data_IF_985076629932
#
_entry.id   IF_985076629932
#
_cell.length_a   1.000
_cell.length_b   1.000
_cell.length_c   1.000
_cell.angle_alpha   90.00
_cell.angle_beta   90.00
_cell.angle_gamma   90.00
#
_symmetry.space_group_name_H-M   'P 1'
#
loop_
_entity.id
_entity.type
_entity.pdbx_description
1 polymer ?
#
# COMPACT_ATOMS: atom_id res chain seq x y z
N UNK A 1 -19.11 29.45 -2.33
CA UNK A 1 -19.64 28.14 -3.41
C UNK A 1 -20.40 27.71 -2.60
N UNK A 2 -21.30 27.65 -3.42
CA UNK A 2 -22.45 26.85 -3.14
C UNK A 2 -22.22 24.93 -2.60
N UNK A 3 -22.84 24.50 -2.11
CA UNK A 3 -22.29 23.48 -1.95
C UNK A 3 -22.51 21.93 -2.86
N UNK A 4 -23.40 22.02 -3.69
CA UNK A 4 -23.48 21.50 -5.12
C UNK A 4 -22.53 21.74 -5.77
N UNK A 5 -21.78 22.94 -5.71
CA UNK A 5 -20.47 22.97 -6.69
C UNK A 5 -19.57 22.64 -6.13
N UNK A 6 -19.59 22.57 -4.31
CA UNK A 6 -17.96 22.11 -4.19
C UNK A 6 -18.07 20.72 -4.40
N UNK A 7 -19.10 19.99 -4.34
CA UNK A 7 -19.76 18.67 -4.22
C UNK A 7 -19.46 18.12 -5.23
N UNK A 8 -19.26 19.08 -6.96
CA UNK A 8 -19.01 18.40 -8.14
C UNK A 8 -17.48 18.79 -8.25
N UNK A 9 -16.64 19.94 -7.98
CA UNK A 9 -15.50 20.00 -7.93
C UNK A 9 -14.74 18.82 -7.59
N UNK A 10 -14.90 18.27 -5.79
CA UNK A 10 -14.57 16.86 -5.07
C UNK A 10 -14.37 15.68 -6.23
N UNK A 11 -15.87 15.61 -6.94
CA UNK A 11 -16.53 14.60 -7.75
C UNK A 11 -15.24 13.91 -9.09
N UNK A 12 -15.25 15.46 -9.71
CA UNK A 12 -14.26 15.73 -11.20
C UNK A 12 -12.70 15.51 -10.15
N UNK A 13 -12.38 15.82 -9.41
CA UNK A 13 -10.73 15.88 -8.68
C UNK A 13 -10.46 14.64 -8.38
N UNK A 14 -11.64 13.66 -7.69
CA UNK A 14 -11.26 12.23 -7.26
C UNK A 14 -11.17 11.95 -9.02
N UNK A 15 -12.34 11.60 -9.77
CA UNK A 15 -12.22 10.74 -10.98
C UNK A 15 -10.92 11.46 -11.44
N UNK A 16 -10.39 12.20 -11.55
CA UNK A 16 -9.14 12.88 -12.49
C UNK A 16 -7.71 12.03 -11.92
N UNK A 17 -7.72 12.19 -10.16
CA UNK A 17 -6.98 11.40 -9.66
C UNK A 17 -6.66 10.03 -9.81
N UNK A 18 -8.23 9.36 -9.66
CA UNK A 18 -8.39 7.93 -9.80
C UNK A 18 -7.78 7.23 -11.15
N UNK A 19 -7.85 7.59 -12.47
CA UNK A 19 -8.19 7.67 -13.33
C UNK A 19 -6.30 7.66 -14.36
N UNK A 20 -5.44 8.84 -13.71
CA UNK A 20 -4.59 8.90 -13.71
C UNK A 20 -3.44 8.42 -12.58
N UNK A 21 -4.05 8.24 -11.76
CA UNK A 21 -3.09 7.03 -10.93
C UNK A 21 -3.04 5.26 -11.48
N UNK A 22 -4.47 4.95 -12.11
CA UNK A 22 -4.92 3.69 -12.73
C UNK A 22 -4.25 3.70 -14.04
N UNK A 23 -3.39 4.74 -14.83
CA UNK A 23 -3.02 5.02 -16.36
C UNK A 23 -0.83 4.35 -15.87
N UNK A 24 -0.56 4.74 -14.55
CA UNK A 24 0.29 3.71 -13.75
C UNK A 24 0.80 2.33 -14.25
N UNK A 25 -0.33 1.81 -13.89
CA UNK A 25 -0.47 0.23 -13.88
C UNK A 25 -0.48 0.05 -15.28
N UNK A 26 -1.00 0.75 -16.35
CA UNK A 26 -0.65 0.63 -17.77
C UNK A 26 0.66 1.11 -18.12
N UNK A 27 0.72 1.90 -18.08
CA UNK A 27 1.83 2.68 -18.53
C UNK A 27 3.61 1.86 -18.52
N UNK A 28 3.46 1.88 -17.16
CA UNK A 28 4.84 1.51 -16.18
C UNK A 28 4.95 -0.69 -16.14
N UNK A 29 3.69 -1.38 -17.05
CA UNK A 29 3.77 -2.47 -17.04
C UNK A 29 4.25 -2.97 -18.37
N UNK A 30 4.75 -3.97 -18.16
CA UNK A 30 5.69 -5.17 -19.20
C UNK A 30 4.35 -6.12 -19.57
N UNK A 31 3.50 -5.23 -20.37
CA UNK A 31 2.77 -6.55 -21.22
C UNK A 31 2.63 -7.82 -21.60
N UNK A 32 3.99 -8.37 -21.68
CA UNK A 32 4.15 -10.10 -21.85
C UNK A 32 4.42 -10.67 -20.75
N UNK A 33 4.57 -9.91 -19.62
CA UNK A 33 4.74 -10.79 -17.96
C UNK A 33 3.84 -10.54 -17.13
N UNK A 34 3.47 -9.35 -16.86
CA UNK A 34 2.54 -8.40 -16.56
C UNK A 34 3.36 -8.15 -15.38
N UNK A 35 4.52 -7.82 -15.29
CA UNK A 35 5.40 -6.83 -14.24
C UNK A 35 5.42 -5.45 -14.17
N UNK A 36 5.29 -4.58 -13.41
CA UNK A 36 5.23 -3.81 -13.07
C UNK A 36 6.15 -2.31 -12.26
N UNK A 37 6.61 -1.91 -13.42
CA UNK A 37 8.05 -0.56 -12.76
C UNK A 37 7.99 -0.51 -10.97
N UNK A 38 8.88 -0.65 -10.62
CA UNK A 38 8.90 0.02 -8.78
C UNK A 38 8.44 1.76 -9.39
N UNK A 39 9.26 2.43 -10.48
CA UNK A 39 9.19 3.73 -10.60
C UNK A 39 8.95 3.59 -11.85
N UNK A 40 8.71 5.24 -12.33
CA UNK A 40 8.25 5.39 -13.77
C UNK A 40 9.66 6.37 -14.62
N UNK A 41 11.11 5.36 -13.94
CA UNK A 41 11.65 6.04 -14.74
C UNK A 41 12.68 4.83 -15.56
N UNK A 42 13.29 4.95 -16.99
CA UNK A 42 13.91 4.24 -17.88
C UNK A 42 14.80 2.67 -17.17
N UNK A 43 15.21 2.65 -16.08
CA UNK A 43 16.09 1.56 -15.63
C UNK A 43 15.33 1.43 -14.63
N UNK A 44 14.21 1.00 -14.28
CA UNK A 44 13.35 0.95 -12.90
C UNK A 44 13.57 -0.66 -12.72
N UNK A 45 13.83 -1.83 -11.66
CA UNK A 45 13.24 -3.01 -11.97
C UNK A 45 11.69 -2.59 -11.88
N UNK A 46 11.33 -4.12 -11.72
CA UNK A 46 9.27 -4.49 -11.56
C UNK A 46 9.56 -4.55 -9.61
N UNK A 47 9.05 -4.11 -9.12
CA UNK A 47 8.12 -4.09 -7.67
C UNK A 47 7.25 -5.24 -7.40
N UNK A 48 6.99 -6.24 -6.99
CA UNK A 48 6.12 -7.40 -6.31
C UNK A 48 4.81 -7.12 -6.27
N UNK A 49 5.20 -5.73 -5.41
CA UNK A 49 4.17 -5.24 -4.33
C UNK A 49 3.42 -4.34 -5.49
N UNK A 50 4.21 -3.47 -6.38
CA UNK A 50 3.46 -2.53 -7.18
C UNK A 50 2.29 -3.75 -7.85
N UNK A 51 3.36 -5.34 -8.32
CA UNK A 51 1.83 -5.62 -9.10
C UNK A 51 1.01 -6.07 -8.40
N UNK A 52 0.99 -6.49 -7.10
CA UNK A 52 -0.05 -6.93 -6.49
C UNK A 52 -1.55 -5.97 -6.49
N UNK A 53 -0.87 -4.37 -6.63
CA UNK A 53 -1.42 -3.82 -6.50
C UNK A 53 -2.26 -3.10 -7.74
N UNK A 54 -1.57 -3.16 -9.12
CA UNK A 54 -1.76 -3.31 -10.32
C UNK A 54 -2.93 -4.32 -10.27
N UNK A 55 -3.12 -5.62 -9.88
CA UNK A 55 -3.83 -6.97 -10.10
C UNK A 55 -5.45 -6.13 -9.06
N UNK A 56 -5.12 -5.81 -8.38
CA UNK A 56 -6.55 -5.28 -7.60
C UNK A 56 -6.91 -4.23 -7.86
N UNK A 57 -6.27 -3.37 -9.14
CA UNK A 57 -6.50 -2.03 -9.47
C UNK A 57 -7.49 -2.31 -11.28
N UNK A 58 -6.60 -3.29 -12.17
CA UNK A 58 -7.48 -3.97 -12.83
C UNK A 58 -9.15 -3.81 -12.85
N UNK A 59 -9.10 -4.47 -11.73
CA UNK A 59 -10.72 -5.00 -11.60
C UNK A 59 -11.66 -3.27 -10.97
N UNK A 60 -11.06 -2.48 -10.90
CA UNK A 60 -11.34 -1.40 -10.46
C UNK A 60 -11.79 -0.39 -11.81
N UNK A 61 -10.62 -0.63 -12.80
CA UNK A 61 -10.28 -0.31 -13.92
C UNK A 61 -11.27 -0.59 -15.07
N UNK A 62 -12.14 -1.65 -14.95
CA UNK A 62 -13.04 -2.08 -15.67
C UNK A 62 -14.62 -1.76 -14.99
N UNK A 63 -14.95 -1.74 -13.62
CA UNK A 63 -15.56 -0.87 -13.27
C UNK A 63 -16.17 0.44 -13.32
N UNK A 64 -14.91 1.39 -13.45
CA UNK A 64 -15.09 2.18 -14.00
C UNK A 64 -14.76 2.95 -14.91
N UNK A 65 -14.80 1.70 -16.79
CA UNK A 65 -14.52 1.90 -17.66
C UNK A 65 -13.55 2.57 -18.15
N UNK A 66 -12.01 2.38 -17.59
CA UNK A 66 -10.80 2.91 -17.53
C UNK A 66 -10.07 1.65 -18.73
N UNK A 67 -10.55 0.47 -18.55
CA UNK A 67 -10.19 -0.57 -19.56
C UNK A 67 -11.77 -1.27 -19.51
N UNK A 68 -11.64 -1.88 -20.65
CA UNK A 68 -12.30 -3.34 -21.00
C UNK A 68 -11.89 -4.70 -20.21
N UNK A 69 -12.94 -5.28 -19.77
CA UNK A 69 -12.73 -6.57 -19.15
C UNK A 69 -11.63 -7.75 -20.55
N UNK A 70 -11.73 -7.79 -21.22
CA UNK A 70 -11.16 -8.56 -22.13
C UNK A 70 -9.01 -8.06 -21.62
N UNK A 71 -9.46 -6.57 -21.70
CA UNK A 71 -7.77 -5.97 -21.49
C UNK A 71 -7.22 -6.47 -20.22
N UNK A 72 -8.25 -6.19 -18.91
CA UNK A 72 -8.27 -6.88 -18.16
C UNK A 72 -7.87 -8.06 -17.54
N UNK A 73 -8.43 -9.52 -18.64
CA UNK A 73 -8.15 -10.52 -18.28
C UNK A 73 -6.44 -10.96 -19.09
N UNK A 74 -6.25 -10.43 -20.23
CA UNK A 74 -5.34 -10.38 -20.55
C UNK A 74 -3.94 -10.65 -19.68
N UNK A 75 -3.91 -8.82 -19.11
CA UNK A 75 -2.64 -8.61 -18.17
C UNK A 75 -2.83 -9.41 -17.08
N UNK A 76 -4.11 -9.70 -16.72
CA UNK A 76 -4.65 -10.31 -15.46
C UNK A 76 -3.49 -12.17 -15.68
N UNK A 77 -3.70 -12.32 -16.62
CA UNK A 77 -3.20 -13.95 -17.03
C UNK A 77 -1.72 -14.04 -17.48
N UNK A 78 -1.36 -12.79 -18.40
CA UNK A 78 0.22 -12.41 -18.31
C UNK A 78 0.76 -12.30 -17.07
N UNK A 79 0.27 -11.67 -16.13
CA UNK A 79 0.76 -11.84 -15.44
C UNK A 79 0.76 -13.48 -14.32
N UNK A 80 0.09 -13.39 -13.77
CA UNK A 80 -0.40 -14.83 -13.43
C UNK A 80 0.31 -16.09 -13.98
N UNK A 81 0.34 -16.24 -15.07
CA UNK A 81 1.19 -17.26 -16.01
C UNK A 81 2.67 -17.36 -15.71
N UNK A 82 2.79 -15.44 -15.85
CA UNK A 82 4.35 -15.71 -15.33
C UNK A 82 4.65 -16.14 -14.28
N UNK A 83 4.39 -15.21 -13.06
CA UNK A 83 4.66 -15.85 -11.32
C UNK A 83 4.66 -17.61 -10.68
N UNK A 84 3.34 -18.14 -12.40
CA UNK A 84 3.46 -19.39 -12.06
C UNK A 84 4.20 -20.39 -12.17
N UNK A 85 4.92 -20.08 -13.66
CA UNK A 85 6.00 -20.60 -14.70
C UNK A 85 7.11 -19.91 -14.50
N UNK A 86 7.37 -18.86 -13.54
CA UNK A 86 8.84 -18.49 -13.51
C UNK A 86 9.81 -19.34 -12.30
N UNK A 87 11.32 -19.21 -12.66
CA UNK A 87 12.58 -19.77 -12.15
C UNK A 87 11.91 -19.57 -10.62
N UNK A 88 11.19 -21.20 -9.91
CA UNK A 88 10.64 -21.18 -8.15
C UNK A 88 11.90 -22.10 -7.36
N UNK A 89 12.66 -21.41 -7.18
CA UNK A 89 13.77 -22.13 -6.24
C UNK A 89 14.99 -21.83 -5.41
N UNK A 90 15.82 -22.18 -4.62
CA UNK A 90 17.07 -21.59 -3.82
C UNK A 90 17.87 -21.37 -4.97
N UNK A 91 18.37 -21.12 -6.30
CA UNK A 91 19.30 -20.14 -6.96
C UNK A 91 19.38 -19.18 -6.53
N UNK A 92 20.23 -18.25 -6.64
CA UNK A 92 20.51 -16.42 -6.34
C UNK A 92 19.71 -15.86 -7.13
N UNK A 93 19.34 -16.05 -8.75
CA UNK A 93 18.90 -15.37 -9.49
C UNK A 93 17.40 -15.52 -9.42
N UNK A 94 16.83 -17.03 -9.31
CA UNK A 94 15.63 -17.23 -9.23
C UNK A 94 14.17 -15.99 -9.23
N UNK A 95 13.01 -15.93 -9.55
CA UNK A 95 12.17 -15.25 -9.45
C UNK A 95 11.48 -15.76 -7.78
N UNK A 96 11.40 -16.32 -7.36
CA UNK A 96 10.68 -16.83 -5.69
C UNK A 96 11.46 -18.15 -5.40
N UNK A 97 11.07 -18.26 -3.97
CA UNK A 97 11.72 -19.75 -4.02
C UNK A 97 10.38 -19.94 -2.09
N UNK A 98 10.04 -21.11 -2.37
CA UNK A 98 8.80 -21.47 -1.08
C UNK A 98 7.39 -20.82 -1.20
N UNK A 99 6.82 -20.43 -2.32
CA UNK A 99 5.94 -19.70 -2.76
C UNK A 99 5.92 -18.31 -2.79
N UNK A 100 7.28 -17.88 -1.88
CA UNK A 100 7.65 -16.41 -1.84
C UNK A 100 8.39 -15.65 -3.07
N UNK A 101 8.16 -14.38 -3.16
CA UNK A 101 9.26 -13.70 -4.38
C UNK A 101 9.86 -12.45 -3.62
N UNK A 102 11.25 -12.50 -4.52
CA UNK A 102 11.90 -10.93 -4.69
C UNK A 102 11.42 -9.85 -4.53
N UNK A 103 11.71 -8.87 -3.96
CA UNK A 103 11.08 -7.70 -3.55
C UNK A 103 11.47 -6.68 -5.16
N UNK A 104 12.50 -7.04 -5.73
CA UNK A 104 12.57 -6.47 -6.97
C UNK A 104 12.78 -7.86 -8.27
N UNK A 105 12.17 -7.74 -9.30
CA UNK A 105 12.74 -8.19 -10.47
C UNK A 105 13.46 -7.58 -11.83
N UNK A 106 14.07 -8.06 -12.26
CA UNK A 106 14.28 -7.20 -13.85
C UNK A 106 13.12 -7.62 -14.26
N UNK A 107 12.64 -6.31 -15.46
CA UNK A 107 11.55 -5.77 -15.83
C UNK A 107 11.18 -7.17 -16.74
N UNK A 108 12.45 -7.43 -17.80
CA UNK A 108 11.92 -8.77 -19.09
C UNK A 108 12.42 -9.81 -18.71
N UNK A 109 13.30 -10.36 -17.70
CA UNK A 109 13.50 -12.01 -17.76
C UNK A 109 12.95 -12.31 -16.61
N UNK A 110 12.25 -11.53 -15.47
CA UNK A 110 11.93 -11.49 -14.36
C UNK A 110 12.66 -12.76 -13.01
N UNK A 111 14.19 -12.52 -13.34
CA UNK A 111 15.26 -12.42 -12.50
C UNK A 111 15.47 -11.56 -10.88
N UNK A 112 15.47 -12.31 -9.89
CA UNK A 112 16.07 -11.55 -9.20
C UNK A 112 17.23 -10.09 -9.33
N UNK A 113 17.00 -9.03 -8.88
CA UNK A 113 17.91 -8.21 -9.31
C UNK A 113 18.30 -6.95 -7.89
N UNK A 114 19.69 -6.25 -7.89
CA UNK A 114 19.91 -5.88 -6.62
C UNK A 114 20.31 -6.42 -5.40
N UNK A 115 20.32 -7.90 -5.88
CA UNK A 115 20.69 -8.60 -4.15
C UNK A 115 19.61 -8.34 -3.66
N UNK A 116 18.46 -8.25 -4.05
CA UNK A 116 17.41 -7.78 -2.40
C UNK A 116 16.66 -8.83 -1.77
N UNK A 117 16.29 -9.23 -1.19
CA UNK A 117 15.64 -10.22 0.09
C UNK A 117 14.56 -10.94 -1.10
N UNK A 118 14.44 -12.21 -0.83
CA UNK A 118 12.92 -12.60 -1.01
C UNK A 118 11.92 -11.86 0.39
N UNK A 119 11.16 -11.39 -0.22
CA UNK A 119 10.28 -10.39 1.10
C UNK A 119 8.81 -10.69 1.29
N UNK A 120 8.57 -11.08 2.72
CA UNK A 120 7.38 -11.70 3.40
C UNK A 120 6.22 -10.51 2.79
N UNK A 121 6.47 -9.22 2.87
CA UNK A 121 5.09 -8.14 3.09
C UNK A 121 4.94 -8.13 1.59
N UNK A 122 6.31 -7.96 0.96
CA UNK A 122 5.63 -7.77 -0.25
C UNK A 122 5.27 -8.77 -1.35
N UNK A 123 5.43 -10.29 -1.21
CA UNK A 123 4.18 -11.76 -1.31
C UNK A 123 3.30 -11.43 -0.57
N UNK A 124 3.01 -10.79 0.11
CA UNK A 124 1.42 -10.81 0.97
C UNK A 124 0.89 -9.46 0.21
N UNK A 125 1.34 -8.71 -0.50
CA UNK A 125 0.94 -7.59 -1.15
C UNK A 125 0.40 -8.17 -2.45
N UNK A 126 1.56 -9.18 -3.15
CA UNK A 126 1.37 -9.62 -4.62
C UNK A 126 0.12 -10.78 -4.20
N UNK A 127 0.21 -11.43 -3.60
CA UNK A 127 -0.98 -12.34 -3.16
C UNK A 127 -2.49 -11.63 -2.55
N UNK A 128 -2.37 -10.95 -2.30
CA UNK A 128 -3.43 -10.27 -2.16
C UNK A 128 -4.59 -9.30 -3.19
N UNK A 129 -3.49 -8.98 -4.26
CA UNK A 129 -3.78 -8.71 -5.87
C UNK A 129 -4.53 -10.36 -6.70
N UNK A 130 -3.61 -10.77 -6.07
CA UNK A 130 -3.65 -12.37 -6.66
C UNK A 130 -5.44 -13.14 -6.50
N UNK A 131 -5.35 -12.75 -5.16
CA UNK A 131 -6.70 -12.93 -5.16
C UNK A 131 -7.73 -12.26 -5.17
N UNK A 132 -7.45 -10.81 -5.18
CA UNK A 132 -8.19 -10.05 -5.97
C UNK A 132 -8.96 -10.25 -7.16
N UNK A 133 -7.92 -10.27 -8.02
CA UNK A 133 -7.96 -10.53 -9.56
C UNK A 133 -8.94 -11.83 -9.53
N UNK A 134 -8.77 -13.13 -9.01
CA UNK A 134 -9.19 -13.90 -8.85
C UNK A 134 -10.73 -14.49 -8.12
N UNK A 135 -11.05 -13.49 -7.30
CA UNK A 135 -12.59 -13.09 -7.18
C UNK A 135 -13.54 -12.29 -7.83
N UNK A 136 -12.40 -11.47 -8.49
CA UNK A 136 -13.11 -10.28 -9.86
C UNK A 136 -13.89 -11.30 -11.20
N UNK A 137 -12.93 -12.17 -11.86
CA UNK A 137 -13.27 -13.07 -12.76
C UNK A 137 -13.85 -13.77 -12.40
N UNK A 138 -15.20 -13.80 -12.47
CA UNK A 138 -16.19 -14.79 -12.05
C UNK A 138 -16.85 -16.03 -12.95
N UNK A 139 -16.88 -14.87 -14.01
CA UNK A 139 -17.76 -15.86 -15.50
C UNK A 139 -17.68 -17.10 -16.11
N UNK A 140 -18.53 -17.63 -16.54
CA UNK A 140 -18.63 -18.41 -17.03
C UNK A 140 -17.86 -18.93 -18.62
N UNK A 141 -16.46 -18.45 -18.44
CA UNK A 141 -15.29 -18.49 -19.34
C UNK A 141 -14.30 -19.24 -19.00
N UNK A 142 -13.51 -19.58 -20.28
CA UNK A 142 -12.49 -20.62 -20.09
C UNK A 142 -11.32 -19.96 -19.41
N UNK A 143 -11.21 -18.74 -19.74
CA UNK A 143 -9.63 -17.16 -19.64
C UNK A 143 -10.18 -17.10 -18.08
N UNK A 144 -11.14 -16.51 -17.60
CA UNK A 144 -11.60 -16.33 -16.14
C UNK A 144 -11.53 -18.04 -15.21
N UNK A 145 -11.84 -18.58 -15.66
CA UNK A 145 -11.55 -20.13 -14.74
C UNK A 145 -10.10 -20.29 -14.56
N UNK A 146 -8.92 -19.92 -15.70
CA UNK A 146 -7.99 -20.20 -15.65
C UNK A 146 -7.27 -19.08 -14.34
N UNK A 147 -7.84 -18.01 -14.41
CA UNK A 147 -7.65 -16.30 -13.63
C UNK A 147 -7.15 -17.03 -12.00
N UNK A 148 -9.26 -17.77 -11.87
CA UNK A 148 -9.30 -18.05 -10.80
C UNK A 148 -8.20 -19.83 -9.93
N UNK A 149 -8.19 -20.36 -11.02
CA UNK A 149 -7.20 -21.27 -10.94
C UNK A 149 -5.69 -20.90 -10.56
N UNK A 150 -5.35 -20.34 -10.92
CA UNK A 150 -3.57 -19.68 -10.70
C UNK A 150 -3.66 -19.02 -9.73
N UNK A 151 -4.60 -18.05 -9.24
CA UNK A 151 -4.89 -17.40 -8.24
C UNK A 151 -4.90 -18.15 -6.97
N UNK A 152 -5.60 -19.28 -6.96
CA UNK A 152 -5.61 -20.34 -5.66
C UNK A 152 -4.48 -20.91 -5.62
N UNK A 153 -3.65 -21.48 -6.98
CA UNK A 153 -2.65 -22.08 -6.80
C UNK A 153 -1.32 -21.54 -6.44
N UNK A 154 -1.04 -20.16 -6.88
CA UNK A 154 -0.24 -19.28 -6.15
C UNK A 154 -0.34 -19.16 -4.93
N UNK A 155 -1.41 -18.66 -4.33
CA UNK A 155 -1.63 -18.22 -2.91
C UNK A 155 -1.51 -19.46 -1.64
N UNK A 156 -1.43 -21.03 -2.84
CA UNK A 156 -1.60 -22.24 -1.85
C UNK A 156 0.04 -22.60 -1.71
N UNK A 157 0.53 -21.89 -3.03
CA UNK A 157 1.98 -22.39 -3.31
C UNK A 157 2.86 -21.71 -1.72
N UNK A 158 2.46 -20.53 -1.24
CA UNK A 158 3.21 -20.06 -0.29
C UNK A 158 3.55 -20.32 1.47
N UNK A 159 4.95 -21.30 1.36
CA UNK A 159 4.99 -21.67 2.97
C UNK A 159 5.26 -20.99 3.97
N UNK A 160 4.11 -20.19 4.48
CA UNK A 160 3.85 -19.31 5.77
C UNK A 160 4.63 -19.96 6.76
N UNK A 161 4.21 -21.05 6.74
CA UNK A 161 5.40 -21.85 8.12
C UNK A 161 6.77 -21.66 7.81
N UNK A 162 7.37 -22.10 6.58
CA UNK A 162 8.76 -21.68 6.51
C UNK A 162 9.49 -20.31 7.00
N UNK A 163 8.79 -19.35 6.69
CA UNK A 163 9.08 -17.93 6.61
C UNK A 163 8.62 -17.58 8.28
N UNK A 164 8.03 -18.36 9.24
CA UNK A 164 8.52 -18.36 10.25
C UNK A 164 9.93 -18.73 11.02
N UNK A 165 10.79 -19.30 10.19
CA UNK A 165 11.95 -19.62 10.25
C UNK A 165 11.99 -20.26 12.06
N UNK A 166 11.40 -21.30 12.56
CA UNK A 166 11.10 -21.90 13.76
C UNK A 166 10.92 -20.58 14.94
N UNK A 167 10.58 -19.65 14.58
CA UNK A 167 10.20 -18.86 15.36
C UNK A 167 8.68 -18.40 15.81
N UNK A 168 7.71 -17.61 16.17
CA UNK A 168 6.18 -17.32 16.29
C UNK A 168 5.66 -16.34 15.28
N UNK A 169 6.98 -15.14 15.11
CA UNK A 169 6.57 -14.33 14.58
C UNK A 169 6.91 -14.56 12.43
N UNK A 170 6.62 -13.76 12.01
CA UNK A 170 7.41 -13.70 9.89
C UNK A 170 8.44 -13.06 10.34
N UNK A 171 9.63 -13.67 9.87
CA UNK A 171 10.90 -13.05 9.20
C UNK A 171 10.54 -12.10 7.97
N UNK A 172 10.93 -10.91 8.10
CA UNK A 172 10.63 -9.91 6.84
C UNK A 172 11.46 -10.44 5.71
N UNK A 173 12.12 -11.65 5.81
CA UNK A 173 12.43 -11.88 4.60
C UNK A 173 14.01 -13.02 4.40
N UNK A 174 14.61 -13.13 3.35
CA UNK A 174 15.21 -14.77 3.28
C UNK A 174 16.32 -13.99 1.97
N UNK A 175 17.52 -14.60 1.85
CA UNK A 175 18.67 -14.30 0.91
C UNK A 175 19.43 -15.65 0.59
N UNK A 176 19.39 -15.72 -0.53
CA UNK A 176 20.39 -16.43 -0.98
C UNK A 176 21.66 -16.83 -0.35
N UNK A 177 22.41 -17.88 0.06
CA UNK A 177 23.44 -18.20 0.48
C UNK A 177 23.82 -17.51 2.24
N UNK A 178 22.76 -16.38 2.41
CA UNK A 178 22.83 -16.04 3.95
C UNK A 178 21.80 -16.40 4.54
N UNK A 179 20.54 -16.66 4.25
CA UNK A 179 19.39 -17.40 5.30
C UNK A 179 18.12 -16.37 5.34
N UNK A 180 17.54 -16.31 6.43
CA UNK A 180 16.57 -15.25 6.76
C UNK A 180 17.56 -13.65 7.69
N UNK A 181 16.58 -12.88 7.30
CA UNK A 181 16.80 -11.73 7.74
C UNK A 181 16.93 -11.51 9.45
N UNK A 182 17.66 -11.16 10.03
CA UNK A 182 17.28 -10.58 11.49
C UNK A 182 16.01 -10.10 11.80
N UNK A 183 15.49 -9.34 11.38
CA UNK A 183 14.11 -8.36 11.29
C UNK A 183 12.95 -9.45 11.17
N UNK A 184 12.18 -9.00 11.99
CA UNK A 184 10.71 -10.14 12.55
C UNK A 184 9.71 -9.14 12.43
N UNK A 185 8.64 -9.23 12.01
CA UNK A 185 7.24 -8.86 12.07
C UNK A 185 6.68 -8.53 13.29
N UNK A 186 6.58 -7.39 13.96
CA UNK A 186 6.15 -7.10 15.45
C UNK A 186 5.59 -6.20 15.59
N UNK A 187 4.62 -6.02 15.62
CA UNK A 187 3.40 -5.09 15.42
C UNK A 187 3.39 -3.86 16.30
N UNK A 188 3.00 -2.62 16.17
CA UNK A 188 1.68 -2.33 15.04
C UNK A 188 2.78 -1.88 13.81
N UNK A 189 2.71 -2.71 12.59
CA UNK A 189 3.71 -2.18 11.50
C UNK A 189 2.40 -2.68 10.36
N UNK A 190 2.58 -2.42 9.04
CA UNK A 190 2.07 -2.77 8.13
C UNK A 190 1.55 -4.44 7.62
N UNK A 191 2.25 -5.22 8.58
CA UNK A 191 2.17 -6.26 8.24
C UNK A 191 0.55 -7.17 8.39
N UNK A 192 -0.21 -6.57 9.04
CA UNK A 192 -1.90 -7.30 8.82
C UNK A 192 -2.39 -7.84 8.20
N UNK A 193 -1.97 -7.40 7.17
CA UNK A 193 -2.71 -8.33 5.79
C UNK A 193 -1.69 -9.53 5.65
N UNK A 194 -0.66 -9.86 6.00
CA UNK A 194 0.28 -10.79 5.73
C UNK A 194 0.10 -11.73 7.12
N UNK A 195 -0.45 -11.08 8.14
CA UNK A 195 -0.58 -12.33 9.02
C UNK A 195 -2.22 -12.50 8.72
N UNK A 196 -3.13 -12.26 8.12
CA UNK A 196 -4.56 -12.70 7.74
C UNK A 196 -4.46 -13.65 6.58
N UNK A 197 -3.04 -13.50 5.62
CA UNK A 197 -2.69 -14.29 4.68
C UNK A 197 -2.56 -15.85 5.19
N UNK A 198 -1.50 -15.55 6.02
CA UNK A 198 -0.72 -16.58 6.30
C UNK A 198 -1.58 -17.28 7.44
N UNK A 199 -2.55 -17.12 8.21
CA UNK A 199 -3.57 -17.98 8.78
C UNK A 199 -4.45 -18.47 7.89
N UNK A 200 -4.85 -17.30 6.88
CA UNK A 200 -5.98 -18.14 5.83
C UNK A 200 -5.49 -19.00 5.07
N UNK A 201 -3.91 -19.82 5.15
CA UNK A 201 -3.77 -20.43 4.28
C UNK A 201 -4.31 -21.85 4.35
N UNK A 202 -4.56 -22.71 3.40
CA UNK A 202 -5.07 -24.05 3.80
C UNK A 202 -4.17 -24.99 3.29
N UNK A 203 -2.85 -24.66 3.13
CA UNK A 203 -1.75 -25.62 2.71
C UNK A 203 -1.02 -25.51 3.90
N UNK A 204 -0.22 -24.23 4.14
CA UNK A 204 0.81 -23.94 4.92
C UNK A 204 1.08 -22.68 5.83
N UNK A 205 -0.59 -22.78 6.57
CA UNK A 205 -0.84 -21.81 7.50
C UNK A 205 0.35 -21.46 8.79
N UNK A 206 0.40 -20.49 9.15
CA UNK A 206 0.89 -19.82 10.29
C UNK A 206 0.86 -20.46 11.52
N UNK A 207 1.59 -20.91 12.49
CA UNK A 207 1.18 -21.55 13.79
C UNK A 207 0.07 -20.32 14.63
N UNK A 208 -1.00 -21.18 15.66
CA UNK A 208 -1.81 -20.65 15.71
C UNK A 208 -1.53 -19.26 16.89
N UNK A 209 -0.04 -19.15 17.62
CA UNK A 209 0.59 -18.77 18.34
C UNK A 209 1.14 -17.70 17.46
N UNK A 210 0.88 -17.31 16.38
CA UNK A 210 2.11 -16.51 15.62
C UNK A 210 1.08 -14.60 15.41
N UNK A 211 -0.20 -15.16 15.18
CA UNK A 211 -0.99 -13.76 15.83
C UNK A 211 -0.79 -13.04 16.59
N UNK A 212 -0.85 -13.75 17.88
CA UNK A 212 -0.52 -13.09 19.23
C UNK A 212 0.94 -12.81 19.99
N UNK A 213 1.74 -13.37 19.49
CA UNK A 213 3.04 -12.93 18.93
C UNK A 213 3.49 -11.94 18.30
N UNK A 214 2.68 -11.52 17.11
CA UNK A 214 2.73 -10.31 16.44
C UNK A 214 2.02 -9.33 17.47
N UNK A 215 0.81 -9.25 17.91
CA UNK A 215 0.42 -8.58 18.93
C UNK A 215 0.64 -8.04 20.07
N UNK A 216 1.99 -9.00 20.55
CA UNK A 216 2.71 -8.64 22.10
C UNK A 216 3.35 -7.13 21.62
N UNK A 217 4.16 -6.70 21.00
CA UNK A 217 4.77 -5.25 20.71
C UNK A 217 3.79 -4.57 20.09
N UNK A 218 2.40 -4.35 19.93
CA UNK A 218 1.58 -3.09 20.13
C UNK A 218 1.56 -1.97 21.48
N UNK A 219 1.34 -0.87 21.16
CA UNK A 219 1.36 0.00 22.27
C UNK A 219 0.02 1.03 21.44
N UNK A 220 -1.14 0.93 22.91
CA UNK A 220 -1.47 1.95 22.63
C UNK A 220 -1.47 3.44 23.39
N UNK A 221 -1.78 4.34 22.96
CA UNK A 221 -0.96 5.75 23.07
C UNK A 221 -2.35 6.75 22.92
N UNK A 222 -2.44 7.24 23.71
CA UNK A 222 -2.42 8.43 23.94
C UNK A 222 -2.20 9.95 23.29
N UNK A 223 -2.35 10.42 22.14
CA UNK A 223 -1.32 11.45 21.57
C UNK A 223 -2.45 12.49 21.04
N UNK A 224 -1.95 13.85 21.88
CA UNK A 224 -2.62 15.30 21.25
C UNK A 224 -4.05 14.99 21.76
N UNK A 225 -4.89 14.25 22.54
CA UNK A 225 -6.51 13.52 23.05
C UNK A 225 -6.64 12.63 22.09
N UNK A 226 -6.17 12.17 21.69
CA UNK A 226 -6.72 10.83 20.30
C UNK A 226 -5.94 9.53 21.02
N UNK A 227 -6.45 8.50 21.49
CA UNK A 227 -6.04 7.45 21.58
C UNK A 227 -6.25 6.07 20.19
N UNK A 228 -5.54 5.38 19.85
CA UNK A 228 -4.83 4.12 19.24
C UNK A 228 -3.64 3.80 19.52
N UNK A 229 -3.54 2.43 18.45
CA UNK A 229 -2.54 1.71 18.58
C UNK A 229 -1.67 2.87 17.39
N UNK A 230 -0.75 2.89 17.79
CA UNK A 230 0.46 4.20 17.05
C UNK A 230 1.67 3.30 16.13
N UNK A 231 1.55 3.99 15.16
CA UNK A 231 2.71 3.92 14.19
C UNK A 231 3.24 5.04 13.42
N UNK A 232 4.26 5.59 13.05
CA UNK A 232 4.83 6.90 13.08
C UNK A 232 4.05 7.46 11.09
N UNK A 233 4.83 6.89 10.38
CA UNK A 233 4.14 7.06 9.17
C UNK A 233 3.04 6.51 8.82
N UNK A 234 2.41 7.15 8.39
CA UNK A 234 0.74 6.76 7.63
C UNK A 234 0.31 5.72 7.26
N UNK A 235 1.56 4.97 6.26
CA UNK A 235 1.23 3.68 5.41
C UNK A 235 0.49 2.77 6.20
N UNK A 236 1.28 2.61 7.35
CA UNK A 236 1.52 1.47 8.54
C UNK A 236 -0.36 1.44 8.70
N UNK A 237 -1.10 2.39 8.85
CA UNK A 237 -2.55 2.51 8.88
C UNK A 237 -3.18 2.52 7.99
N UNK A 238 -2.51 2.29 6.41
CA UNK A 238 -3.71 2.34 5.07
C UNK A 238 -3.62 1.01 4.46
N UNK A 239 -2.15 0.54 4.41
CA UNK A 239 -1.76 -1.04 3.64
C UNK A 239 -2.49 -1.88 3.58
N UNK A 240 -3.11 -2.35 4.76
CA UNK A 240 -3.84 -3.75 5.27
C UNK A 240 -5.20 -2.98 4.58
N UNK A 241 -5.71 -1.94 4.84
CA UNK A 241 -7.10 -1.35 4.86
C UNK A 241 -7.23 -1.35 2.95
N UNK A 242 -6.64 -1.33 2.29
CA UNK A 242 -6.24 -1.50 1.07
C UNK A 242 -7.56 -2.59 0.30
N UNK A 243 -7.26 -3.78 1.28
CA UNK A 243 -7.66 -5.28 0.84
C UNK A 243 -9.17 -5.53 1.88
N UNK A 244 -8.48 -5.34 2.90
CA UNK A 244 -9.19 -5.55 3.95
C UNK A 244 -10.23 -4.34 4.55
N UNK A 245 -11.99 -4.73 4.64
CA UNK A 245 -12.47 -3.72 5.35
C UNK A 245 -12.15 -4.35 6.66
N UNK A 246 -11.80 -3.22 7.84
CA UNK A 246 -12.12 -3.51 8.96
C UNK A 246 -13.17 -2.67 10.08
N UNK A 247 -13.98 -2.03 9.39
CA UNK A 247 -15.34 -1.93 10.00
C UNK A 247 -15.87 -2.95 11.06
N UNK A 248 -16.46 -2.22 11.56
CA UNK A 248 -17.63 -3.26 13.33
C UNK A 248 -16.46 -4.67 13.32
N UNK A 249 -15.32 -4.87 12.81
CA UNK A 249 -14.73 -5.91 13.41
C UNK A 249 -13.37 -6.25 13.88
N UNK A 250 -13.45 -7.09 15.19
CA UNK A 250 -12.15 -6.65 16.26
C UNK A 250 -11.34 -7.77 16.33
N UNK A 251 -10.00 -7.67 16.36
CA UNK A 251 -9.22 -8.61 17.37
C UNK A 251 -9.43 -9.00 18.57
N UNK A 252 -8.96 -9.55 19.45
CA UNK A 252 -8.86 -9.26 21.23
C UNK A 252 -8.50 -8.37 21.58
N UNK A 253 -6.97 -7.54 21.05
CA UNK A 253 -6.50 -6.33 21.65
C UNK A 253 -7.47 -5.32 20.97
N UNK A 254 -8.28 -4.90 19.53
CA UNK A 254 -9.01 -4.09 19.84
C UNK A 254 -10.44 -3.98 20.54
N UNK A 255 -10.64 -5.40 20.95
CA UNK A 255 -12.12 -5.69 22.00
C UNK A 255 -11.86 -4.77 23.03
N UNK A 256 -11.02 -5.16 23.38
CA UNK A 256 -9.79 -4.74 24.47
C UNK A 256 -9.92 -3.27 24.41
N UNK A 257 -9.74 -2.80 24.21
CA UNK A 257 -10.17 -0.89 23.39
C UNK A 257 -11.37 -0.41 23.28
N UNK A 258 -12.24 -1.13 23.22
CA UNK A 258 -13.55 -0.66 22.22
C UNK A 258 -13.34 -0.30 21.13
N UNK A 259 -12.52 -0.71 20.31
CA UNK A 259 -12.51 -0.36 18.91
C UNK A 259 -12.18 -0.83 17.96
N UNK A 260 -12.55 -0.46 16.42
CA UNK A 260 -11.55 -1.37 15.31
C UNK A 260 -10.57 -0.80 14.71
N UNK A 261 -9.94 -1.19 13.56
CA UNK A 261 -9.06 -0.93 12.93
C UNK A 261 -9.00 0.35 12.21
N UNK A 262 -10.64 0.57 11.49
CA UNK A 262 -11.11 1.32 10.43
C UNK A 262 -10.93 2.37 11.38
N UNK A 263 -11.90 2.76 12.59
CA UNK A 263 -11.81 3.82 13.94
C UNK A 263 -10.44 4.39 14.33
N UNK A 264 -9.33 3.31 14.38
CA UNK A 264 -8.33 3.56 14.73
C UNK A 264 -7.37 4.18 13.46
N UNK A 265 -7.34 3.85 12.30
CA UNK A 265 -7.00 4.57 10.90
C UNK A 265 -7.70 6.01 10.98
N UNK A 266 -8.86 6.03 11.29
CA UNK A 266 -9.58 7.67 11.25
C UNK A 266 -8.12 8.25 12.44
N UNK A 267 -8.14 8.05 13.49
CA UNK A 267 -7.16 8.29 14.59
C UNK A 267 -6.24 8.82 14.44
N UNK A 268 -5.41 8.18 13.37
CA UNK A 268 -4.25 8.15 13.11
C UNK A 268 -4.41 9.43 11.69
N UNK A 269 -4.90 9.26 11.02
CA UNK A 269 -5.71 10.33 10.11
C UNK A 269 -5.58 11.57 10.78
N UNK A 270 -6.23 11.90 11.82
CA UNK A 270 -6.88 13.10 12.22
C UNK A 270 -5.32 13.51 12.85
N UNK A 271 -4.79 12.29 13.82
CA UNK A 271 -3.33 12.96 14.26
C UNK A 271 -1.94 13.41 13.76
N UNK A 272 -2.26 12.98 12.00
CA UNK A 272 -1.67 13.31 11.16
C UNK A 272 -1.81 15.66 10.84
N UNK A 273 -2.85 15.36 10.54
CA UNK A 273 -3.45 16.90 10.29
C UNK A 273 -3.15 17.84 11.84
N UNK A 274 -3.68 17.24 13.27
CA UNK A 274 -2.77 17.59 14.01
C UNK A 274 -1.81 18.17 15.01
N UNK A 275 -0.82 17.12 13.84
CA UNK A 275 0.91 17.36 13.98
C UNK A 275 0.86 18.64 13.14
N UNK A 276 0.32 18.09 11.93
CA UNK A 276 0.61 19.45 10.78
C UNK A 276 0.33 20.64 11.15
N UNK A 277 -1.06 21.18 12.11
CA UNK A 277 -1.33 22.16 12.33
C UNK A 277 -0.51 22.87 13.48
N UNK A 278 -0.16 22.11 14.76
CA UNK A 278 1.00 22.30 15.39
C UNK A 278 2.44 22.96 14.96
N UNK A 279 2.92 21.71 13.74
CA UNK A 279 4.10 22.23 13.19
C UNK A 279 5.21 22.43 14.17
N UNK A 280 5.29 21.74 15.06
CA UNK A 280 6.57 21.78 16.04
C UNK A 280 7.67 22.05 15.85
N UNK A 281 7.92 21.88 14.67
CA UNK A 281 9.30 21.40 13.35
C UNK A 281 9.49 23.25 12.83
N UNK A 282 8.62 23.74 12.45
CA UNK A 282 8.16 25.22 11.96
C UNK A 282 8.70 24.94 9.94
N UNK A 283 8.15 23.96 9.88
CA UNK A 283 8.25 23.58 8.23
C UNK A 283 7.44 24.54 7.76
N UNK A 284 7.79 24.75 6.56
CA UNK A 284 6.65 25.52 5.55
C UNK A 284 5.73 24.98 4.95
N UNK A 285 4.72 25.24 4.86
CA UNK A 285 3.31 24.43 3.73
C UNK A 285 2.85 23.71 5.23
N UNK A 286 3.03 23.14 6.18
CA UNK A 286 2.38 22.01 7.02
C UNK A 286 1.11 23.10 7.29
N UNK A 287 -0.23 22.44 7.76
CA UNK A 287 -1.45 23.22 8.49
C UNK A 287 -2.29 22.21 8.03
N UNK A 288 -3.47 22.41 8.31
CA UNK A 288 -5.03 22.07 8.06
C UNK A 288 -5.24 21.40 6.87
N UNK A 289 -4.78 22.02 5.78
CA UNK A 289 -5.11 21.12 4.45
C UNK A 289 -3.58 21.00 3.69
N UNK A 290 -2.37 20.62 4.81
CA UNK A 290 -1.37 20.51 3.94
C UNK A 290 -0.86 19.73 5.25
N UNK A 291 -0.75 17.91 5.32
CA UNK A 291 -0.30 17.28 5.80
C UNK A 291 -0.08 15.85 4.93
N UNK A 292 0.41 14.59 5.60
CA UNK A 292 0.71 13.79 5.06
C UNK A 292 2.32 12.94 4.74
N UNK A 293 2.78 12.68 6.50
CA UNK A 293 4.05 12.40 7.10
C UNK A 293 3.92 10.70 6.84
N UNK A 294 4.84 10.56 6.06
CA UNK A 294 4.61 8.83 5.75
C UNK A 294 5.90 8.23 4.86
N UNK A 295 6.21 7.13 4.60
CA UNK A 295 7.59 7.02 4.00
C UNK A 295 7.52 7.28 2.59
N UNK A 296 8.87 7.88 1.62
CA UNK A 296 8.93 8.72 0.92
C UNK A 296 10.19 9.20 0.27
N UNK A 297 10.60 9.73 -0.88
CA UNK A 297 11.30 10.35 -1.48
C UNK A 297 11.62 11.50 -0.94
N UNK A 298 12.68 12.17 -0.73
CA UNK A 298 12.81 14.05 0.00
C UNK A 298 13.69 14.44 -1.00
N UNK A 299 14.14 15.76 -0.51
CA UNK A 299 15.07 16.30 -1.39
C UNK A 299 16.99 16.07 -1.07
N UNK A 300 17.03 15.32 -0.36
CA UNK A 300 18.62 14.20 -0.28
C UNK A 300 19.00 15.36 0.71
N UNK A 301 19.86 15.36 1.11
CA UNK A 301 21.40 15.74 1.66
C UNK A 301 21.88 16.84 0.83
N UNK A 302 21.37 17.15 -0.28
CA UNK A 302 21.96 18.44 -1.26
C UNK A 302 21.50 19.51 -1.13
N UNK A 303 20.06 19.53 -0.54
CA UNK A 303 19.21 20.44 -0.27
C UNK A 303 19.81 21.31 1.58
N UNK A 304 20.72 22.43 1.35
CA UNK A 304 21.43 22.58 2.09
C UNK A 304 20.79 24.09 2.51
N UNK A 305 19.81 24.33 3.75
CA UNK A 305 19.45 25.38 4.23
C UNK A 305 20.47 26.21 4.71
N UNK A 306 20.55 27.42 4.93
CA UNK A 306 21.79 28.35 6.07
C UNK A 306 21.18 28.21 7.22
N UNK A 307 19.65 27.78 7.63
CA UNK A 307 19.36 27.38 9.27
C UNK A 307 20.05 26.06 9.70
N UNK A 308 21.02 25.30 9.03
CA UNK A 308 21.54 23.93 9.69
C UNK A 308 20.53 22.78 9.55
N UNK A 309 19.24 22.74 9.14
CA UNK A 309 18.27 21.84 9.01
C UNK A 309 18.86 20.75 8.11
N UNK A 310 18.81 19.40 8.34
CA UNK A 310 18.88 18.14 7.51
C UNK A 310 17.81 17.62 7.04
N UNK A 311 17.79 17.42 5.51
CA UNK A 311 16.66 16.22 4.46
C UNK A 311 17.03 15.28 4.17
N UNK A 312 16.47 14.49 3.93
CA UNK A 312 16.90 12.85 3.48
C UNK A 312 16.38 12.79 1.82
N UNK A 313 17.01 11.67 1.51
CA UNK A 313 16.53 11.78 0.68
C UNK A 313 14.98 10.14 0.85
N UNK A 314 15.40 8.97 0.28
CA UNK A 314 13.88 7.89 1.23
C UNK A 314 14.14 8.36 2.89
N UNK A 315 13.31 8.18 3.05
CA UNK A 315 12.99 7.63 4.73
C UNK A 315 11.92 7.66 4.86
N UNK A 316 11.38 6.07 5.52
CA UNK A 316 10.05 5.95 6.76
C UNK A 316 9.53 7.10 7.30
N UNK A 317 9.88 8.34 6.88
CA UNK A 317 9.09 9.70 7.53
C UNK A 317 7.60 8.84 8.47
N UNK A 318 7.28 9.72 10.34
CA UNK A 318 6.33 9.40 10.45
C UNK A 318 6.18 10.42 11.33
N UNK A 319 4.92 10.81 11.59
CA UNK A 319 4.56 12.06 12.85
C UNK A 319 4.12 11.56 14.21
N UNK A 320 4.09 11.91 15.24
CA UNK A 320 4.67 13.08 15.81
C UNK A 320 6.59 12.76 16.13
N UNK A 321 6.33 11.36 16.34
CA UNK A 321 7.36 10.57 17.04
C UNK A 321 8.48 10.35 15.67
N UNK A 322 8.33 10.34 14.98
CA UNK A 322 8.98 9.29 13.69
C UNK A 322 9.98 10.70 13.33
N UNK A 323 10.87 10.42 12.43
CA UNK A 323 11.49 11.44 11.63
C UNK A 323 10.45 11.91 10.48
N UNK A 324 11.33 13.57 10.75
CA UNK A 324 10.54 14.40 9.89
C UNK A 324 11.43 15.37 8.82
N UNK A 325 11.38 15.73 7.92
CA UNK A 325 12.31 16.88 7.48
C UNK A 325 11.53 17.56 6.78
N UNK A 326 10.14 17.98 7.06
CA UNK A 326 9.28 18.56 5.73
C UNK A 326 8.67 18.07 5.08
N UNK A 327 8.86 17.13 4.65
CA UNK A 327 8.56 16.25 3.29
C UNK A 327 7.65 15.75 3.49
N UNK A 328 6.09 16.13 2.97
CA UNK A 328 4.65 15.29 3.04
C UNK A 328 4.82 14.48 1.51
N UNK A 329 3.39 13.54 1.86
CA UNK A 329 3.24 12.91 0.88
C UNK A 329 1.79 13.21 0.34
N UNK A 330 1.43 13.38 -0.89
CA UNK A 330 0.18 13.63 -1.24
C UNK A 330 -0.99 12.44 -1.16
N UNK A 331 -0.65 11.16 -1.76
CA UNK A 331 -0.73 9.96 -2.01
C UNK A 331 -1.10 9.62 -0.30
N UNK A 332 -0.45 10.19 0.95
CA UNK A 332 -0.63 9.47 2.02
C UNK A 332 -2.19 10.04 2.40
N UNK A 333 -2.41 11.43 2.55
CA UNK A 333 -3.99 11.97 2.78
C UNK A 333 -4.88 11.66 1.79
N UNK A 334 -4.64 10.86 0.33
CA UNK A 334 -5.97 10.69 -0.61
C UNK A 334 -5.85 8.86 -0.12
N UNK A 335 -4.92 8.28 0.49
CA UNK A 335 -5.29 7.50 0.96
C UNK A 335 -6.03 6.77 2.07
N UNK A 336 -6.32 7.91 3.03
CA UNK A 336 -7.08 7.91 4.03
C UNK A 336 -8.56 8.55 3.75
N UNK A 337 -9.12 8.48 2.48
CA UNK A 337 -10.06 9.48 2.02
C UNK A 337 -11.06 8.69 2.78
N UNK A 338 -11.30 7.28 3.24
CA UNK A 338 -12.30 6.57 3.39
C UNK A 338 -12.38 6.24 4.92
N UNK A 339 -11.96 7.09 5.47
CA UNK A 339 -11.63 7.31 7.07
C UNK A 339 -12.05 8.42 7.64
N UNK A 340 -11.56 9.40 7.14
CA UNK A 340 -12.04 11.21 7.24
C UNK A 340 -12.25 11.96 6.16
N UNK A 341 -13.05 11.83 5.37
CA UNK A 341 -13.19 12.56 3.96
C UNK A 341 -13.16 13.98 4.60
N UNK A 342 -13.71 14.20 5.05
CA UNK A 342 -14.02 16.04 5.72
C UNK A 342 -12.96 16.73 6.26
N UNK A 343 -11.68 15.86 6.23
CA UNK A 343 -10.41 16.52 6.53
C UNK A 343 -9.33 16.09 4.89
N UNK A 344 -9.58 14.89 4.03
CA UNK A 344 -9.30 14.52 3.15
C UNK A 344 -9.59 15.44 1.85
N UNK A 345 -10.63 15.70 2.21
CA UNK A 345 -11.64 16.59 0.68
C UNK A 345 -10.67 17.93 0.63
N UNK A 346 -10.62 18.85 2.21
CA UNK A 346 -10.13 19.66 1.76
C UNK A 346 -8.58 20.00 1.24
N UNK A 347 -7.99 18.94 1.54
CA UNK A 347 -6.50 18.84 1.87
C UNK A 347 -6.28 18.50 0.12
N UNK A 348 -6.73 17.28 -0.50
CA UNK A 348 -7.18 17.64 -1.92
C UNK A 348 -7.13 18.71 -2.80
N UNK A 349 -7.89 19.88 -2.54
CA UNK A 349 -8.44 20.97 -3.38
C UNK A 349 -7.34 21.50 -3.05
N UNK A 350 -6.28 21.57 -1.62
CA UNK A 350 -5.66 22.84 -1.47
C UNK A 350 -4.01 21.93 -2.21
N UNK A 351 -3.70 20.49 -2.38
CA UNK A 351 -3.02 20.11 -3.37
C UNK A 351 -3.20 20.59 -4.63
N UNK A 352 -4.25 20.67 -5.03
CA UNK A 352 -4.69 20.93 -6.52
C UNK A 352 -4.30 22.27 -7.04
N UNK A 353 -4.63 23.03 -5.93
CA UNK A 353 -4.14 24.88 -6.06
C UNK A 353 -3.02 25.04 -5.99
N UNK A 354 -2.09 23.89 -5.12
CA UNK A 354 -0.77 24.24 -5.27
C UNK A 354 -0.24 23.81 -6.51
N UNK A 355 -0.72 23.40 -7.43
CA UNK A 355 -0.24 22.85 -8.44
C UNK A 355 0.92 21.71 -8.25
N UNK A 356 0.47 20.63 -7.60
CA UNK A 356 1.05 19.13 -7.45
C UNK A 356 0.95 18.74 -8.59
N UNK A 357 0.13 18.48 -9.64
CA UNK A 357 0.02 17.88 -10.65
C UNK A 357 0.98 18.40 -11.82
N UNK A 358 1.19 19.71 -11.33
CA UNK A 358 1.72 20.40 -13.03
C UNK A 358 3.46 19.36 -13.31
N UNK A 359 3.31 19.13 -14.29
CA UNK A 359 4.61 17.81 -15.06
C UNK A 359 4.34 16.61 -14.60
N UNK A 360 3.25 16.33 -13.82
CA UNK A 360 3.71 14.89 -13.32
C UNK A 360 2.13 14.08 -14.11
N UNK A 361 2.57 12.86 -14.49
CA UNK A 361 1.71 12.15 -15.61
C UNK A 361 0.80 11.11 -15.18
N UNK A 362 0.99 10.76 -13.64
CA UNK A 362 0.21 9.74 -12.71
C UNK A 362 -0.83 10.64 -11.50
N UNK A 363 -0.80 11.97 -11.74
CA UNK A 363 -1.83 12.47 -10.53
C UNK A 363 -0.74 13.46 -9.92
N UNK A 364 -1.18 13.61 -8.27
CA UNK A 364 -0.02 14.50 -7.63
C UNK A 364 0.79 13.74 -7.50
N UNK A 365 2.41 14.78 -7.46
CA UNK A 365 3.89 14.17 -7.31
C UNK A 365 3.38 13.06 -5.81
N UNK A 366 4.57 12.53 -5.86
CA UNK A 366 5.08 11.38 -5.08
C UNK A 366 5.21 12.01 -3.56
N UNK A 367 5.87 13.02 -3.47
CA UNK A 367 6.34 13.94 -2.42
C UNK A 367 6.64 15.09 -2.88
N UNK A 368 6.67 16.06 -2.04
CA UNK A 368 6.79 17.70 -1.50
C UNK A 368 7.72 18.13 -0.91
N UNK A 369 8.31 19.48 -0.58
CA UNK A 369 8.67 20.09 0.77
C UNK A 369 8.85 21.43 0.38
N UNK A 370 7.77 22.02 0.82
CA UNK A 370 7.42 23.53 0.63
C UNK A 370 8.66 24.24 1.17
N UNK A 371 9.69 23.52 1.92
CA UNK A 371 10.97 24.38 2.85
C UNK A 371 11.75 24.69 1.99
N UNK A 372 12.06 23.83 1.17
CA UNK A 372 13.09 24.01 0.14
C UNK A 372 12.80 24.18 -1.56
N UNK A 373 12.89 25.91 -1.77
CA UNK A 373 12.60 26.60 -2.54
C UNK A 373 12.79 26.34 -3.99
N UNK A 374 11.91 26.34 -4.98
CA UNK A 374 11.80 25.50 -6.37
C UNK A 374 12.46 26.67 -7.27
N UNK A 375 13.15 25.96 -8.51
CA UNK A 375 13.88 27.05 -9.11
C UNK A 375 13.48 27.89 -9.99
N UNK A 376 11.80 27.18 -9.74
CA UNK A 376 10.66 27.84 -10.60
C UNK A 376 10.28 28.81 -10.13
N UNK A 377 10.05 28.83 -8.99
CA UNK A 377 9.86 29.88 -7.60
C UNK A 377 8.23 29.02 -6.67
N UNK A 378 7.44 27.74 -7.62
CA UNK A 378 6.53 27.22 -7.29
C UNK A 378 6.13 27.23 -5.56
N UNK A 379 4.75 27.45 -5.27
CA UNK A 379 4.69 27.55 -3.70
C UNK A 379 5.40 25.85 -3.08
N UNK A 380 4.73 25.31 -3.48
CA UNK A 380 4.97 23.71 -3.44
C UNK A 380 6.64 23.42 -2.97
N UNK A 381 7.47 24.20 -3.54
CA UNK A 381 9.13 24.12 -3.12
C UNK A 381 9.43 23.02 -4.48
N UNK A 382 10.23 22.00 -2.98
CA UNK A 382 11.09 20.53 -4.22
C UNK A 382 9.85 19.62 -4.17
N UNK A 383 9.57 18.75 -5.25
CA UNK A 383 8.79 18.14 -5.79
C UNK A 383 9.43 16.96 -6.32
N UNK A 384 8.98 15.37 -5.90
CA UNK A 384 9.75 14.34 -6.33
C UNK A 384 10.07 13.80 -7.99
N UNK A 385 11.01 13.85 -8.38
CA UNK A 385 10.67 13.79 -10.06
C UNK A 385 10.22 12.40 -10.53
N UNK A 386 10.12 11.29 -9.47
CA UNK A 386 9.30 10.10 -9.98
C UNK A 386 7.85 10.18 -8.90
N UNK A 387 7.36 8.71 -9.76
CA UNK A 387 6.59 8.51 -8.65
C UNK A 387 6.41 7.10 -8.73
N UNK A 388 6.35 6.45 -7.62
CA UNK A 388 6.28 5.14 -7.57
C UNK A 388 5.19 3.94 -7.08
N UNK A 389 5.13 3.19 -7.89
CA UNK A 389 3.99 1.77 -7.76
C UNK A 389 3.06 1.81 -6.56
N UNK A 390 3.80 1.55 -5.24
CA UNK A 390 3.13 1.82 -4.06
C UNK A 390 2.50 2.55 -3.35
N UNK A 391 2.57 3.97 -4.46
CA UNK A 391 1.77 5.24 -3.75
C UNK A 391 1.02 4.78 -4.35
N UNK A 392 0.51 4.52 -5.79
CA UNK A 392 -0.02 5.04 -7.23
C UNK A 392 -1.38 4.06 -6.23
N UNK A 393 -1.12 2.67 -5.99
CA UNK A 393 -1.71 1.90 -6.15
C UNK A 393 -3.06 2.43 -5.17
N UNK A 394 -2.37 2.53 -3.61
CA UNK A 394 -3.17 3.20 -2.70
C UNK A 394 -4.01 4.03 -3.33
N UNK A 395 -3.86 4.97 -3.47
CA UNK A 395 -4.87 6.59 -4.28
C UNK A 395 -5.96 5.76 -5.32
N UNK A 396 -5.66 4.79 -6.32
CA UNK A 396 -6.82 4.22 -7.17
C UNK A 396 -7.54 3.81 -6.82
N UNK A 397 -7.14 2.51 -5.30
CA UNK A 397 -7.79 1.33 -4.78
C UNK A 397 -8.78 2.36 -3.20
N UNK A 398 -8.54 3.47 -2.80
CA UNK A 398 -8.64 4.07 -1.86
C UNK A 398 -9.62 4.76 -2.10
N UNK A 399 -9.91 5.73 -3.20
CA UNK A 399 -10.60 6.43 -3.52
C UNK A 399 -11.77 5.57 -4.13
N UNK A 400 -11.64 4.35 -4.78
CA UNK A 400 -13.22 2.90 -4.82
C UNK A 400 -13.14 2.77 -3.33
N UNK A 401 -12.22 2.73 -2.56
CA UNK A 401 -12.96 2.08 -1.53
C UNK A 401 -14.20 3.00 -0.91
N UNK A 402 -13.78 4.27 -1.38
CA UNK A 402 -14.25 5.58 -0.76
C UNK A 402 -15.95 5.98 -1.10
N UNK A 403 -15.89 5.69 -2.86
CA UNK A 403 -16.93 5.77 -3.41
C UNK A 403 -17.78 4.63 -3.42
N UNK A 404 -17.58 3.09 -3.50
CA UNK A 404 -18.52 2.23 -3.84
C UNK A 404 -18.17 0.98 -2.75
N UNK A 405 -17.17 0.87 -2.25
CA UNK A 405 -16.81 -0.17 -1.42
C UNK A 405 -16.53 -1.01 -2.12
N UNK A 406 -16.32 -0.95 -3.65
CA UNK A 406 -15.80 -1.83 -4.38
C UNK A 406 -15.10 -3.03 -4.13
N UNK A 407 -13.72 -2.78 -3.95
CA UNK A 407 -12.37 -3.89 -3.86
C UNK A 407 -12.83 -4.23 -1.82
N UNK A 408 -13.24 -3.71 -1.18
CA UNK A 408 -13.70 -4.40 0.25
C UNK A 408 -15.22 -5.30 0.13
N UNK A 409 -15.84 -5.31 -0.73
CA UNK A 409 -17.16 -6.13 -0.95
C UNK A 409 -16.72 -7.22 -1.46
N UNK A 410 -15.75 -7.02 -2.78
CA UNK A 410 -14.72 -8.24 -3.56
C UNK A 410 -13.87 -9.00 -2.16
N UNK A 411 -13.25 -8.25 -2.22
CA UNK A 411 -11.97 -9.25 -0.98
C UNK A 411 -13.21 -10.20 0.36
N UNK A 412 -14.07 -9.28 1.11
CA UNK A 412 -14.84 -9.75 1.87
C UNK A 412 -15.21 -11.70 1.63
N UNK A 413 -15.69 -11.87 0.20
CA UNK A 413 -15.90 -12.82 -0.19
C UNK A 413 -14.63 -13.89 -0.56
N UNK A 414 -13.25 -13.65 -0.34
CA UNK A 414 -12.17 -14.10 -0.64
C UNK A 414 -12.01 -15.24 0.50
N UNK A 415 -12.04 -16.80 0.70
CA UNK A 415 -11.90 -17.51 1.69
C UNK A 415 -10.46 -17.51 2.82
N UNK A 416 -9.24 -17.11 1.83
CA UNK A 416 -8.12 -16.56 2.51
C UNK A 416 -8.04 -15.48 3.89
N UNK A 417 -8.83 -14.45 3.31
CA UNK A 417 -9.36 -12.89 4.03
C UNK A 417 -10.20 -13.39 5.22
N UNK A 418 -11.62 -14.21 5.27
CA UNK A 418 -12.43 -14.66 6.12
C UNK A 418 -11.99 -15.60 6.94
N UNK A 419 -10.76 -16.68 6.65
CA UNK A 419 -10.52 -18.19 7.54
C UNK A 419 -9.66 -17.31 7.81
N UNK A 420 -8.48 -16.26 7.93
CA UNK A 420 -7.33 -15.67 8.29
C UNK A 420 -7.63 -14.56 9.66
N UNK A 421 -8.86 -13.90 9.46
CA UNK A 421 -9.54 -12.40 10.01
C UNK A 421 -9.62 -13.79 11.47
N UNK A 422 -11.15 -14.86 11.11
CA UNK A 422 -11.28 -15.49 12.29
C UNK A 422 -10.56 -16.51 13.00
N UNK A 423 -9.34 -16.92 12.29
CA UNK A 423 -8.16 -17.45 13.05
C UNK A 423 -7.34 -16.36 14.13
N UNK A 424 -7.35 -15.19 13.44
CA UNK A 424 -6.58 -14.30 14.14
C UNK A 424 -7.66 -13.67 15.57
N UNK A 425 -8.43 -14.13 15.68
CA UNK A 425 -9.71 -13.98 16.47
C UNK A 425 -10.58 -12.57 16.39
N UNK A 426 -10.90 -12.33 14.98
CA UNK A 426 -11.55 -11.13 14.51
C UNK A 426 -13.22 -11.42 14.87
N UNK A 427 -13.94 -10.81 14.91
CA UNK A 427 -15.27 -11.21 14.82
C UNK A 427 -16.30 -9.75 15.01
N UNK A 428 -17.46 -10.02 14.68
CA UNK A 428 -18.33 -8.80 14.41
C UNK A 428 -18.61 -8.62 12.88
N UNK A 429 -19.59 -7.28 12.86
CA UNK A 429 -19.97 -6.75 11.73
C UNK A 429 -19.91 -7.48 10.73
N UNK A 430 -19.46 -7.65 9.25
CA UNK A 430 -19.45 -8.40 8.16
C UNK A 430 -19.05 -10.22 7.94
N UNK A 431 -18.05 -9.97 9.18
CA UNK A 431 -17.01 -11.79 9.15
C UNK A 431 -18.26 -12.51 9.43
#
# INVERSE_FOLDING_TARGET
>A
MDASNEHALNDELLQDIQRLSFEYFLNEANPANGLVADRNTQASPASIAAVGLALSSYPVGVERGFMTRDAAIERTLATLRFFWNAPHGPEPDATGYRGFYYHFLDMKTGRRVWNCELSTIDTALLLAGVLAAGAYFDEDDELELEIRQLADALYRRADWRWAQNGGATVTHGWRPGKGFLRYRWEGFDEALILYVLGLGSPTHSLTPESYAAWLSTYKWKTIYGREMVYAGPLFIHQFSHIWIDFRDIRDAFMRDHDRDYFENSRQATYLQRDYAIRNPRGFAGYGENCWGVTASDGPGPIARRADGRRFFGYLARGAPFGPDDGTLSPWAAIASLPFAPEIVLPALRHFHEMDLRDGNPYGFTASFNPTIAADDGRACGWVSPDHVGINQGPIALMIENYRSDFLWRLMRRVPAITTGLRRAGFSGGWL
#
